data_IF_962522405046
#
_entry.id   IF_962522405046
#
_cell.length_a   1.000
_cell.length_b   1.000
_cell.length_c   1.000
_cell.angle_alpha   90.00
_cell.angle_beta   90.00
_cell.angle_gamma   90.00
#
_symmetry.space_group_name_H-M   'P 1'
#
loop_
_entity.id
_entity.type
_entity.pdbx_description
1 polymer ?
#
# COMPACT_ATOMS: atom_id res chain seq x y z
N UNK A 1 -38.24 -4.61 -57.65
CA UNK A 1 -37.32 -3.93 -57.59
C UNK A 1 -36.64 -3.91 -56.28
N UNK A 2 -36.03 -4.82 -55.37
CA UNK A 2 -35.91 -4.98 -54.33
C UNK A 2 -34.78 -4.20 -53.41
N UNK A 3 -34.35 -2.96 -52.97
CA UNK A 3 -33.52 -2.54 -51.99
C UNK A 3 -32.01 -3.16 -52.19
N UNK A 4 -31.31 -3.07 -52.30
CA UNK A 4 -30.36 -3.91 -52.69
C UNK A 4 -29.49 -3.84 -50.64
N UNK A 5 -29.46 -5.05 -50.16
CA UNK A 5 -28.79 -5.40 -48.99
C UNK A 5 -27.05 -4.99 -48.77
N UNK A 6 -26.69 -4.70 -49.61
CA UNK A 6 -25.38 -4.08 -49.51
C UNK A 6 -25.34 -2.27 -49.02
N UNK A 7 -26.48 -1.57 -49.02
CA UNK A 7 -26.60 -0.31 -48.20
C UNK A 7 -26.77 -0.60 -46.97
N UNK A 8 -27.71 -0.94 -46.55
CA UNK A 8 -27.39 -1.20 -44.98
C UNK A 8 -26.42 -2.23 -44.32
N UNK A 9 -25.98 -2.92 -44.88
CA UNK A 9 -24.38 -3.44 -44.19
C UNK A 9 -23.67 -2.59 -44.27
N UNK A 10 -23.90 -1.53 -44.92
CA UNK A 10 -22.66 -0.35 -45.29
C UNK A 10 -22.88 0.28 -44.23
N UNK A 11 -24.31 0.74 -44.08
CA UNK A 11 -24.83 1.99 -42.75
C UNK A 11 -24.20 1.34 -41.42
N UNK A 12 -24.26 -0.01 -41.65
CA UNK A 12 -24.58 -0.47 -40.05
C UNK A 12 -23.16 -0.62 -39.70
N UNK A 13 -21.69 -0.86 -40.56
CA UNK A 13 -20.73 -0.75 -40.45
C UNK A 13 -19.77 0.61 -40.56
N UNK A 14 -20.15 1.48 -40.82
CA UNK A 14 -20.03 2.78 -41.01
C UNK A 14 -20.38 3.43 -39.47
N UNK A 15 -21.98 2.92 -39.14
CA UNK A 15 -22.19 2.92 -37.79
C UNK A 15 -21.47 2.64 -36.38
N UNK A 16 -20.38 1.89 -36.80
CA UNK A 16 -19.59 0.73 -36.01
C UNK A 16 -18.51 1.51 -36.25
N UNK A 17 -17.68 1.77 -36.77
CA UNK A 17 -16.79 2.16 -37.12
C UNK A 17 -16.51 4.02 -36.15
N UNK A 18 -17.40 4.67 -36.53
CA UNK A 18 -17.78 5.84 -35.89
C UNK A 18 -18.67 5.90 -34.42
N UNK A 19 -19.03 4.63 -34.29
CA UNK A 19 -18.73 4.36 -32.46
C UNK A 19 -17.46 3.86 -31.80
N UNK A 20 -16.86 3.40 -32.93
CA UNK A 20 -15.55 2.90 -32.19
C UNK A 20 -14.77 3.88 -32.36
N UNK A 21 -14.37 4.68 -33.34
CA UNK A 21 -14.05 6.23 -33.80
C UNK A 21 -14.35 6.69 -31.78
N UNK A 22 -15.68 7.19 -31.73
CA UNK A 22 -16.14 7.85 -30.81
C UNK A 22 -15.53 7.77 -29.57
N UNK A 23 -15.95 6.07 -29.20
CA UNK A 23 -15.48 5.37 -27.80
C UNK A 23 -13.86 5.77 -27.83
N UNK A 24 -13.38 5.69 -28.73
CA UNK A 24 -11.37 5.67 -28.71
C UNK A 24 -11.27 6.72 -28.32
N UNK A 25 -11.75 8.20 -28.67
CA UNK A 25 -11.61 9.23 -28.43
C UNK A 25 -11.61 10.02 -27.16
N UNK A 26 -13.06 9.10 -26.96
CA UNK A 26 -13.58 9.73 -25.68
C UNK A 26 -12.56 8.92 -24.24
N UNK A 27 -12.31 7.49 -24.74
CA UNK A 27 -11.27 7.24 -24.04
C UNK A 27 -10.04 7.77 -23.83
N UNK A 28 -9.49 7.91 -24.91
CA UNK A 28 -8.28 9.01 -25.13
C UNK A 28 -8.08 10.63 -24.25
N UNK A 29 -9.42 11.10 -24.69
CA UNK A 29 -9.76 12.06 -24.09
C UNK A 29 -9.66 12.34 -22.69
N UNK A 30 -10.28 10.47 -21.85
CA UNK A 30 -10.04 10.48 -20.17
C UNK A 30 -8.80 10.11 -19.54
N UNK A 31 -7.92 9.94 -20.72
CA UNK A 31 -5.92 9.71 -19.92
C UNK A 31 -5.29 10.52 -19.65
N UNK A 32 -4.70 10.41 -18.92
CA UNK A 32 -3.33 11.73 -18.78
C UNK A 32 -2.24 10.78 -19.59
N UNK A 33 -2.14 12.18 -20.72
CA UNK A 33 -1.07 11.91 -21.76
C UNK A 33 0.24 11.08 -21.44
N UNK A 34 0.98 11.65 -20.25
CA UNK A 34 2.20 11.45 -19.69
C UNK A 34 2.27 9.84 -19.07
N UNK A 35 1.12 9.73 -18.09
CA UNK A 35 1.40 8.55 -17.04
C UNK A 35 0.24 7.47 -17.47
N UNK A 36 -0.74 7.95 -18.60
CA UNK A 36 -1.89 6.46 -18.74
C UNK A 36 -2.77 6.17 -17.97
N UNK A 37 -2.88 7.13 -16.75
CA UNK A 37 -3.83 7.16 -16.05
C UNK A 37 -4.95 7.67 -16.31
N UNK A 38 -6.33 7.60 -15.88
CA UNK A 38 -7.93 8.45 -15.58
C UNK A 38 -7.46 10.10 -15.71
N UNK A 39 -7.64 10.88 -16.10
CA UNK A 39 -7.50 12.41 -15.75
C UNK A 39 -8.67 12.75 -14.79
N UNK A 40 -7.92 14.10 -14.84
CA UNK A 40 -8.59 14.60 -13.45
C UNK A 40 -9.84 14.88 -13.37
N UNK A 41 -10.98 15.09 -14.95
CA UNK A 41 -12.52 14.66 -14.90
C UNK A 41 -12.89 13.56 -14.81
N UNK A 42 -12.27 12.13 -15.23
CA UNK A 42 -12.65 11.02 -15.27
C UNK A 42 -12.41 10.75 -13.70
N UNK A 43 -11.34 11.18 -12.92
CA UNK A 43 -11.05 11.40 -11.85
C UNK A 43 -11.97 11.85 -10.76
N UNK A 44 -12.69 12.55 -11.09
CA UNK A 44 -13.63 13.73 -10.05
C UNK A 44 -14.60 12.70 -10.40
N UNK A 45 -15.06 12.10 -11.87
CA UNK A 45 -16.43 11.05 -11.59
C UNK A 45 -16.46 9.82 -10.80
N UNK A 46 -15.48 9.26 -10.69
CA UNK A 46 -15.19 8.09 -9.90
C UNK A 46 -15.31 8.67 -8.09
N UNK A 47 -14.91 9.91 -7.68
CA UNK A 47 -14.96 10.42 -6.16
C UNK A 47 -16.49 10.54 -5.81
N UNK A 48 -17.33 11.07 -7.25
CA UNK A 48 -18.89 11.45 -7.18
C UNK A 48 -19.63 10.31 -6.87
N UNK A 49 -19.02 8.98 -7.71
CA UNK A 49 -19.80 7.91 -7.64
C UNK A 49 -19.71 7.09 -5.95
N UNK A 50 -18.36 7.48 -5.40
CA UNK A 50 -18.14 6.94 -3.86
C UNK A 50 -19.64 7.61 -2.70
N UNK A 51 -20.20 9.15 -3.52
CA UNK A 51 -20.71 9.34 -2.70
C UNK A 51 -22.08 9.08 -2.10
N UNK A 52 -22.49 8.04 -3.16
CA UNK A 52 -23.55 7.15 -3.38
C UNK A 52 -23.42 5.79 -2.68
N UNK A 53 -22.39 5.42 -2.52
CA UNK A 53 -21.47 3.90 -2.34
C UNK A 53 -22.35 3.97 -0.77
N UNK A 54 -22.86 2.85 -0.60
CA UNK A 54 -23.13 2.48 0.66
C UNK A 54 -22.00 1.24 1.85
N UNK A 55 -20.65 1.59 1.02
CA UNK A 55 -19.59 1.00 1.42
C UNK A 55 -18.88 1.79 2.16
N UNK A 56 -18.12 1.65 2.62
CA UNK A 56 -17.42 2.48 3.73
C UNK A 56 -15.86 2.41 2.60
N UNK A 57 -15.38 3.89 2.50
CA UNK A 57 -14.03 4.09 1.65
C UNK A 57 -13.48 5.24 1.94
N UNK A 58 -12.18 4.98 1.71
CA UNK A 58 -11.20 5.49 1.70
C UNK A 58 -10.52 6.35 0.65
N UNK A 59 -10.16 8.27 0.39
CA UNK A 59 -9.92 8.82 -0.75
C UNK A 59 -8.72 9.37 -0.18
N UNK A 60 -7.09 8.43 -0.97
CA UNK A 60 -5.88 9.32 -0.84
C UNK A 60 -5.46 10.33 -1.59
N UNK A 61 -5.12 11.79 -1.39
CA UNK A 61 -4.54 12.55 -2.65
C UNK A 61 -3.19 12.35 -2.10
N UNK A 62 -2.28 12.18 -3.22
CA UNK A 62 -0.92 11.67 -3.09
C UNK A 62 0.01 12.45 -3.94
N UNK A 63 0.91 13.59 -3.48
CA UNK A 63 1.95 14.88 -4.30
C UNK A 63 3.29 14.31 -4.05
N UNK A 64 3.81 14.89 -5.41
CA UNK A 64 5.11 14.91 -5.05
C UNK A 64 5.37 16.20 -4.64
N UNK A 65 6.03 16.58 -3.81
CA UNK A 65 6.39 18.10 -3.67
C UNK A 65 7.88 18.52 -4.51
N UNK A 66 8.12 19.44 -4.59
CA UNK A 66 9.13 20.10 -4.87
C UNK A 66 9.25 19.43 -6.56
N UNK A 67 8.39 18.79 -7.07
CA UNK A 67 8.37 18.74 -8.36
C UNK A 67 8.70 19.34 -9.69
N UNK A 68 8.31 20.48 -9.46
CA UNK A 68 8.77 21.55 -10.46
C UNK A 68 10.24 22.04 -10.11
N UNK A 69 10.72 21.74 -9.06
CA UNK A 69 12.45 22.51 -8.67
C UNK A 69 12.95 21.26 -9.38
N UNK A 70 12.66 20.01 -9.13
CA UNK A 70 13.06 18.88 -9.78
C UNK A 70 13.40 18.91 -11.61
N UNK A 71 12.03 19.42 -12.24
CA UNK A 71 11.81 19.44 -13.61
C UNK A 71 13.07 20.60 -14.04
N UNK A 72 13.19 21.91 -13.29
CA UNK A 72 14.26 22.78 -13.28
C UNK A 72 15.52 22.22 -13.02
N UNK A 73 15.88 21.58 -12.20
CA UNK A 73 17.10 21.01 -11.83
C UNK A 73 17.50 19.92 -12.95
N UNK A 74 16.81 19.17 -13.77
CA UNK A 74 16.98 18.07 -14.34
C UNK A 74 16.32 17.66 -15.75
N UNK A 75 16.55 17.28 -16.46
CA UNK A 75 15.70 16.81 -17.69
C UNK A 75 14.56 16.46 -17.84
N UNK A 76 13.32 16.64 -18.73
CA UNK A 76 12.22 16.19 -18.31
C UNK A 76 12.02 14.84 -18.71
N UNK A 77 12.95 14.20 -19.07
CA UNK A 77 12.89 12.62 -19.35
C UNK A 77 13.30 11.96 -18.01
N UNK A 78 14.01 13.08 -17.00
CA UNK A 78 14.15 12.31 -15.76
C UNK A 78 12.94 12.42 -15.21
N UNK A 79 12.30 13.78 -14.99
CA UNK A 79 11.11 14.01 -14.37
C UNK A 79 9.76 13.20 -14.85
N UNK A 80 10.00 12.62 -15.91
CA UNK A 80 8.81 11.83 -16.13
C UNK A 80 9.18 10.37 -16.04
N UNK A 81 10.55 10.29 -15.92
CA UNK A 81 10.75 8.39 -15.18
C UNK A 81 10.60 8.56 -13.40
N UNK A 82 10.57 9.63 -13.33
CA UNK A 82 10.11 9.85 -11.71
C UNK A 82 8.89 9.39 -11.40
N UNK A 83 8.11 10.42 -12.47
CA UNK A 83 6.62 10.38 -12.48
C UNK A 83 6.38 8.76 -12.43
N UNK A 84 6.49 8.49 -13.63
CA UNK A 84 6.44 6.59 -14.14
C UNK A 84 6.91 6.00 -13.48
N UNK A 85 7.95 5.70 -12.69
CA UNK A 85 8.22 5.11 -11.16
C UNK A 85 7.30 5.18 -10.22
N UNK A 86 6.82 6.20 -9.90
CA UNK A 86 5.67 6.49 -8.98
C UNK A 86 4.46 5.85 -9.45
N UNK A 87 4.34 6.13 -9.88
CA UNK A 87 2.57 5.54 -10.55
C UNK A 87 2.94 3.81 -11.02
N UNK A 88 3.79 3.67 -11.34
CA UNK A 88 3.78 1.98 -11.09
C UNK A 88 4.02 1.51 -9.97
N UNK A 89 4.17 2.16 -8.94
CA UNK A 89 5.17 1.63 -7.32
C UNK A 89 2.99 1.87 -6.65
N UNK A 90 2.43 2.51 -7.15
CA UNK A 90 1.29 3.13 -6.62
C UNK A 90 0.23 1.86 -7.51
N UNK A 91 0.42 1.89 -8.77
CA UNK A 91 -0.45 0.72 -8.83
C UNK A 91 0.02 -0.76 -9.14
N UNK A 92 1.26 -1.11 -8.82
CA UNK A 92 1.57 -2.15 -8.26
C UNK A 92 0.93 -2.58 -6.90
N UNK A 93 0.53 -1.73 -5.87
CA UNK A 93 0.06 -1.62 -4.47
C UNK A 93 -1.29 -1.59 -4.56
N UNK A 94 -2.12 -1.74 -5.10
CA UNK A 94 -3.51 -1.51 -5.46
C UNK A 94 -4.24 -3.13 -5.67
N UNK A 95 -5.15 -3.13 -5.32
CA UNK A 95 -6.07 -4.48 -5.83
C UNK A 95 -7.35 -4.10 -7.04
N UNK A 96 -7.71 -5.01 -7.13
CA UNK A 96 -8.36 -4.88 -8.55
C UNK A 96 -9.85 -3.83 -7.78
N UNK A 97 -10.30 -3.98 -7.37
CA UNK A 97 -11.45 -2.96 -6.11
C UNK A 97 -10.84 -1.66 -6.19
N UNK A 98 -9.86 -1.04 -6.08
CA UNK A 98 -8.74 0.21 -6.08
C UNK A 98 -9.23 0.98 -7.22
N UNK A 99 -9.32 2.01 -7.44
CA UNK A 99 -9.04 3.11 -8.34
C UNK A 99 -7.58 4.10 -8.26
N UNK A 100 -6.92 4.36 -8.78
CA UNK A 100 -6.10 5.12 -9.28
C UNK A 100 -6.20 6.23 -10.45
N UNK A 101 -6.13 7.23 -10.36
CA UNK A 101 -6.21 8.65 -11.43
C UNK A 101 -5.09 9.57 -10.76
N UNK A 102 -5.12 10.50 -11.90
CA UNK A 102 -4.32 11.50 -11.91
C UNK A 102 -5.24 13.19 -11.57
N UNK A 103 -5.22 14.08 -10.87
CA UNK A 103 -4.96 15.06 -10.69
C UNK A 103 -5.05 16.20 -11.15
N UNK A 104 -3.31 15.97 -11.01
CA UNK A 104 -2.03 16.97 -12.19
C UNK A 104 -0.85 16.44 -12.54
N UNK A 105 -0.03 16.48 -13.01
CA UNK A 105 0.90 16.25 -13.36
C UNK A 105 1.83 15.41 -12.12
N UNK A 106 2.07 15.80 -10.69
CA UNK A 106 2.40 15.47 -9.85
C UNK A 106 1.38 15.06 -8.58
N UNK A 107 0.33 14.99 -8.73
CA UNK A 107 -0.96 14.21 -8.28
C UNK A 107 -1.68 13.98 -8.28
N UNK A 108 -1.82 12.44 -7.79
CA UNK A 108 -2.25 11.08 -7.75
C UNK A 108 -3.55 11.26 -6.69
N UNK A 109 -4.76 10.34 -7.29
CA UNK A 109 -5.51 10.02 -6.61
C UNK A 109 -5.80 8.46 -6.44
N UNK A 110 -6.08 8.28 -4.91
CA UNK A 110 -6.54 6.54 -4.93
C UNK A 110 -7.42 6.53 -4.41
N UNK A 111 -8.61 5.63 -4.40
CA UNK A 111 -9.39 5.43 -4.09
C UNK A 111 -9.70 3.99 -3.74
N UNK A 112 -10.10 3.20 -2.02
CA UNK A 112 -9.77 2.24 -1.77
C UNK A 112 -10.76 2.20 -0.50
N UNK A 113 -10.42 0.81 0.03
CA UNK A 113 -11.09 0.75 1.35
C UNK A 113 -11.04 1.25 2.79
N UNK A 114 -11.38 1.27 3.61
CA UNK A 114 -10.82 2.07 4.68
C UNK A 114 -9.24 1.33 5.52
N UNK A 115 -9.59 0.04 5.84
CA UNK A 115 -8.69 -1.02 6.69
C UNK A 115 -7.23 -0.69 5.88
N UNK A 116 -7.55 -0.94 4.26
CA UNK A 116 -6.07 -0.55 3.58
C UNK A 116 -5.29 0.60 3.61
N UNK A 117 -6.31 1.56 3.97
CA UNK A 117 -5.90 3.15 3.47
C UNK A 117 -4.53 3.78 4.35
N UNK A 118 -4.49 3.29 5.63
CA UNK A 118 -3.29 3.66 6.49
C UNK A 118 -2.06 2.80 5.86
N UNK A 119 -2.25 1.76 5.95
CA UNK A 119 -1.09 0.92 5.26
C UNK A 119 -0.38 1.23 3.83
N UNK A 120 -1.76 1.32 2.85
CA UNK A 120 -1.51 1.58 1.49
C UNK A 120 -0.31 3.44 1.59
N UNK A 121 -0.56 4.42 2.48
CA UNK A 121 0.22 5.45 2.80
C UNK A 121 1.30 5.41 3.35
N UNK A 122 1.22 4.70 4.33
CA UNK A 122 2.87 4.31 5.00
C UNK A 122 3.64 3.84 3.67
N UNK A 123 2.87 2.56 3.24
CA UNK A 123 3.78 1.59 2.19
C UNK A 123 4.56 2.94 0.80
N UNK A 124 3.42 3.98 0.32
CA UNK A 124 3.79 4.65 -0.71
C UNK A 124 4.73 5.76 -0.01
N UNK A 125 4.82 6.14 0.94
CA UNK A 125 5.50 6.88 1.84
C UNK A 125 7.41 6.31 1.49
N UNK A 126 7.10 5.22 2.20
CA UNK A 126 8.65 4.48 2.24
C UNK A 126 9.05 3.93 0.88
N UNK A 127 8.23 3.51 0.09
CA UNK A 127 8.64 3.44 -1.23
C UNK A 127 8.89 4.37 -2.29
N UNK A 128 8.56 5.69 -1.96
CA UNK A 128 8.86 6.63 -2.82
C UNK A 128 10.65 6.91 -2.10
N UNK A 129 10.39 7.23 -0.92
CA UNK A 129 11.69 7.53 0.04
C UNK A 129 12.88 6.47 -0.65
N UNK A 130 12.50 5.20 -0.98
CA UNK A 130 13.64 4.54 -1.45
C UNK A 130 14.31 4.44 -2.78
N UNK A 131 13.51 5.14 -3.60
CA UNK A 131 13.24 5.18 -4.65
C UNK A 131 13.81 6.44 -5.33
N UNK A 132 13.57 7.29 -4.46
CA UNK A 132 13.72 8.89 -5.01
C UNK A 132 15.76 8.87 -4.89
N UNK A 133 16.25 8.57 -4.17
CA UNK A 133 17.68 8.83 -3.81
C UNK A 133 18.01 8.26 -5.43
N UNK A 134 17.74 7.37 -6.19
CA UNK A 134 18.65 6.96 -7.43
C UNK A 134 18.05 7.73 -8.81
N UNK A 135 17.05 8.80 -8.35
CA UNK A 135 16.48 9.88 -9.76
C UNK A 135 17.73 10.96 -9.60
N UNK A 136 18.61 11.29 -8.57
CA UNK A 136 19.43 12.36 -8.19
C UNK A 136 21.05 11.82 -8.29
N UNK A 137 21.72 13.00 -9.34
CA UNK A 137 23.16 12.93 -9.66
C UNK A 137 23.77 12.70 -8.09
N UNK A 138 24.88 11.69 -8.08
CA UNK A 138 25.39 11.53 -6.88
C UNK A 138 26.27 12.82 -6.29
N UNK A 139 26.70 13.81 -7.34
CA UNK A 139 27.03 15.26 -6.01
C UNK A 139 25.66 15.94 -5.76
N UNK A 140 24.82 15.64 -5.91
CA UNK A 140 23.63 16.51 -5.46
C UNK A 140 23.36 16.25 -3.82
N UNK A 141 23.44 14.22 -4.32
CA UNK A 141 23.02 13.37 -2.76
C UNK A 141 24.39 13.92 -1.79
N UNK A 142 25.55 14.01 -2.55
CA UNK A 142 26.47 14.44 -1.42
C UNK A 142 26.33 15.86 -0.69
N UNK A 143 25.40 16.95 -1.83
CA UNK A 143 25.34 18.18 -1.38
C UNK A 143 23.76 18.17 -0.13
N UNK A 144 23.14 17.18 -0.38
CA UNK A 144 21.70 17.34 0.26
C UNK A 144 20.72 18.52 -0.50
N UNK A 145 21.24 19.15 -1.39
CA UNK A 145 19.97 19.88 -2.20
C UNK A 145 20.33 19.79 -3.68
N UNK A 146 19.38 20.41 -4.61
CA UNK A 146 19.63 20.07 -5.88
C UNK A 146 19.47 22.08 -6.57
N UNK A 147 20.79 21.78 -7.69
CA UNK A 147 20.69 23.64 -8.03
C UNK A 147 19.85 23.70 -9.53
N UNK A 148 19.02 24.69 -9.14
CA UNK A 148 17.78 25.01 -10.88
C UNK A 148 18.83 24.97 -11.56
N UNK A 149 19.09 24.83 -12.87
CA UNK A 149 19.38 25.35 -14.24
C UNK A 149 18.17 26.20 -14.83
N UNK A 150 18.82 27.49 -15.93
CA UNK A 150 18.00 28.30 -16.52
C UNK A 150 18.61 29.77 -16.00
N UNK A 151 18.28 30.30 -16.88
CA UNK A 151 19.05 31.64 -17.45
C UNK A 151 18.17 32.52 -15.84
N UNK A 152 16.73 32.31 -15.45
CA UNK A 152 16.27 33.12 -14.34
C UNK A 152 16.28 32.62 -13.01
N UNK A 153 16.69 30.95 -12.74
CA UNK A 153 16.82 30.16 -11.66
C UNK A 153 17.99 30.19 -11.71
N UNK A 154 19.46 30.26 -12.62
CA UNK A 154 20.41 29.96 -12.09
C UNK A 154 20.94 29.66 -11.09
N UNK A 155 22.07 28.79 -10.57
CA UNK A 155 22.56 29.18 -9.42
C UNK A 155 21.36 28.69 -7.57
N UNK A 156 20.25 28.62 -8.08
CA UNK A 156 19.69 28.43 -6.90
C UNK A 156 19.34 27.34 -6.30
N UNK A 157 19.25 27.19 -4.73
CA UNK A 157 18.95 25.99 -4.34
C UNK A 157 17.58 25.50 -3.96
N UNK A 158 17.57 24.15 -4.41
CA UNK A 158 16.30 24.05 -4.19
C UNK A 158 16.29 22.27 -3.29
N UNK A 159 15.41 22.20 -2.27
CA UNK A 159 15.07 20.85 -1.44
C UNK A 159 14.64 19.41 -2.61
N UNK A 160 15.25 18.56 -2.24
CA UNK A 160 14.85 17.41 -2.67
C UNK A 160 13.09 17.26 -2.94
N UNK A 161 12.82 16.30 -3.85
CA UNK A 161 11.35 15.42 -4.23
C UNK A 161 11.03 14.96 -2.64
N UNK A 162 10.24 15.11 -2.43
CA UNK A 162 9.50 14.12 -1.10
C UNK A 162 7.81 13.57 -1.44
N UNK A 163 7.01 12.49 -1.13
CA UNK A 163 5.94 12.35 -1.23
C UNK A 163 5.04 13.02 -0.28
N UNK A 164 3.81 14.04 -0.42
CA UNK A 164 2.84 13.87 0.68
C UNK A 164 1.54 13.50 0.59
N UNK A 165 0.88 12.61 1.58
CA UNK A 165 -0.12 11.94 1.35
C UNK A 165 -1.31 12.50 2.43
N UNK A 166 -2.64 12.92 1.72
CA UNK A 166 -3.62 13.28 2.45
C UNK A 166 -4.42 12.24 2.36
N UNK A 167 -5.11 11.40 3.56
CA UNK A 167 -6.46 10.34 3.62
C UNK A 167 -7.53 11.14 4.21
N UNK A 168 -8.96 11.05 3.73
CA UNK A 168 -9.93 10.84 4.91
C UNK A 168 -10.71 9.60 3.98
N UNK A 169 -11.63 9.57 5.08
CA UNK A 169 -12.60 8.43 5.37
C UNK A 169 -14.12 8.70 5.53
N UNK A 170 -15.17 7.50 5.09
CA UNK A 170 -16.53 7.83 4.88
C UNK A 170 -17.38 7.24 6.60
N UNK A 171 -16.05 6.86 7.41
CA UNK A 171 -16.97 5.89 8.47
C UNK A 171 -17.09 7.10 9.43
N UNK A 172 -16.73 8.36 9.85
CA UNK A 172 -17.03 8.91 10.69
C UNK A 172 -17.57 10.44 10.00
N UNK A 173 -17.66 10.54 8.55
CA UNK A 173 -17.93 11.42 7.98
C UNK A 173 -18.77 11.43 6.59
N UNK A 174 -20.07 12.00 6.97
CA UNK A 174 -20.53 12.35 5.85
C UNK A 174 -20.64 13.23 4.75
N UNK A 175 -20.16 12.87 3.33
CA UNK A 175 -19.71 14.46 2.88
C UNK A 175 -20.82 14.89 1.55
N UNK A 176 -21.25 15.72 1.60
CA UNK A 176 -22.62 16.51 0.70
C UNK A 176 -22.18 16.15 -0.73
N UNK A 177 -21.18 16.84 -0.81
CA UNK A 177 -20.80 16.67 -2.17
C UNK A 177 -19.23 16.65 -2.90
N UNK A 178 -18.90 16.07 -3.73
CA UNK A 178 -17.20 16.36 -4.28
C UNK A 178 -16.18 17.44 -3.82
N UNK A 179 -17.29 18.60 -3.90
CA UNK A 179 -16.13 20.20 -3.24
C UNK A 179 -16.12 20.08 -1.85
N UNK A 180 -17.04 19.61 -1.32
CA UNK A 180 -16.55 18.93 0.28
C UNK A 180 -15.34 18.34 0.44
N UNK A 181 -15.36 16.91 -0.17
CA UNK A 181 -14.76 15.93 -0.71
C UNK A 181 -13.30 16.21 -0.62
N UNK A 182 -13.07 17.57 -1.96
CA UNK A 182 -11.79 18.25 -2.24
C UNK A 182 -11.21 19.22 -0.98
N UNK A 183 -11.82 19.57 -0.40
CA UNK A 183 -11.78 20.69 0.34
C UNK A 183 -10.93 20.03 1.63
N UNK A 184 -11.59 18.92 2.31
CA UNK A 184 -11.06 18.32 3.50
C UNK A 184 -9.65 17.49 2.65
N UNK A 185 -9.46 16.38 1.58
CA UNK A 185 -8.45 15.98 1.49
C UNK A 185 -7.69 17.15 1.59
N UNK A 186 -7.85 18.37 0.71
CA UNK A 186 -6.80 18.89 0.30
C UNK A 186 -5.88 20.06 1.72
N UNK A 187 -6.81 20.06 2.50
CA UNK A 187 -6.73 20.47 4.34
C UNK A 187 -6.24 19.46 4.83
N UNK A 188 -6.33 18.78 4.87
CA UNK A 188 -5.56 17.57 5.22
C UNK A 188 -3.98 17.08 4.87
N UNK A 189 -3.75 17.24 3.68
CA UNK A 189 -3.02 17.06 2.81
C UNK A 189 -1.87 18.12 2.86
N UNK A 190 -2.31 19.50 3.19
CA UNK A 190 -1.43 20.87 3.49
C UNK A 190 -1.34 20.25 4.79
N UNK A 191 -1.79 19.97 6.15
CA UNK A 191 -1.44 19.72 7.19
C UNK A 191 -0.57 18.32 7.37
N UNK A 192 -0.45 17.58 6.04
CA UNK A 192 0.77 16.71 6.03
C UNK A 192 1.97 16.97 5.83
N UNK A 193 1.82 18.03 4.94
CA UNK A 193 3.15 18.72 4.82
C UNK A 193 4.11 18.90 5.39
N UNK A 194 5.22 18.39 5.35
CA UNK A 194 6.49 18.58 6.65
C UNK A 194 7.85 18.73 5.26
N UNK A 195 8.56 19.85 5.56
CA UNK A 195 9.50 20.75 4.74
C UNK A 195 10.28 19.09 4.84
N UNK A 196 10.80 18.91 3.38
CA UNK A 196 12.35 17.99 2.85
C UNK A 196 11.74 16.62 3.55
N UNK A 197 10.59 16.47 4.09
CA UNK A 197 9.94 15.23 4.49
C UNK A 197 8.83 14.63 3.75
N UNK A 198 8.81 13.09 3.39
CA UNK A 198 7.50 12.46 2.93
C UNK A 198 6.68 12.14 4.26
N UNK A 199 5.29 12.33 4.41
CA UNK A 199 4.51 12.46 5.07
C UNK A 199 3.16 12.03 4.64
N UNK A 200 2.46 11.60 5.94
CA UNK A 200 0.68 11.41 5.25
C UNK A 200 -0.10 11.75 6.23
N UNK A 201 -1.00 11.96 6.10
CA UNK A 201 -1.85 12.15 7.67
C UNK A 201 -3.34 12.12 7.03
N UNK A 202 -4.54 11.04 8.19
CA UNK A 202 -5.70 10.57 7.95
C UNK A 202 -6.66 11.44 9.27
N UNK A 203 -7.79 11.78 7.99
CA UNK A 203 -8.36 12.73 8.84
C UNK A 203 -9.24 11.55 9.56
N UNK A 204 -8.87 11.57 11.33
CA UNK A 204 -10.05 10.94 12.33
C UNK A 204 -10.44 12.22 13.02
N UNK A 205 -11.90 11.37 13.54
CA UNK A 205 -12.04 12.61 14.78
C UNK A 205 -11.43 12.79 15.57
N UNK A 206 -11.47 13.76 16.28
CA UNK A 206 -10.69 13.53 17.67
C UNK A 206 -11.73 13.11 18.79
N UNK A 207 -11.29 11.37 19.31
CA UNK A 207 -11.62 10.85 20.36
C UNK A 207 -11.96 11.44 21.16
N UNK A 208 -13.24 11.96 22.06
CA UNK A 208 -12.96 12.27 23.23
C UNK A 208 -12.63 11.17 24.16
N UNK A 209 -12.37 11.44 24.98
CA UNK A 209 -12.15 10.19 26.13
C UNK A 209 -12.94 9.19 26.52
N UNK A 210 -14.37 9.92 26.20
CA UNK A 210 -15.26 8.66 26.11
C UNK A 210 -15.89 7.76 25.39
N UNK A 211 -15.29 8.46 24.59
CA UNK A 211 -16.02 7.33 23.34
C UNK A 211 -14.86 6.23 22.77
N UNK A 212 -13.80 6.26 23.70
CA UNK A 212 -12.85 4.83 23.71
C UNK A 212 -13.51 3.89 24.33
N UNK A 213 -14.99 3.23 24.16
CA UNK A 213 -15.69 2.16 24.56
C UNK A 213 -15.94 1.47 23.06
N UNK A 214 -15.26 0.40 22.95
CA UNK A 214 -15.73 -0.39 21.67
C UNK A 214 -14.58 -0.28 20.50
N UNK A 215 -13.17 0.12 20.39
CA UNK A 215 -12.28 -0.99 19.87
C UNK A 215 -12.30 -2.41 19.90
N UNK A 216 -12.29 -2.95 19.33
CA UNK A 216 -12.59 -4.76 19.28
C UNK A 216 -10.72 -4.34 19.43
N UNK A 217 -10.40 -4.50 20.20
CA UNK A 217 -8.76 -4.22 20.36
C UNK A 217 -8.42 -5.53 19.14
N UNK A 218 -7.88 -4.91 18.07
CA UNK A 218 -7.64 -6.07 17.09
C UNK A 218 -5.78 -6.42 17.42
N UNK A 219 -5.67 -7.90 17.28
CA UNK A 219 -4.88 -7.89 18.29
C UNK A 219 -3.79 -8.20 16.65
N UNK A 220 -2.41 -7.57 16.66
CA UNK A 220 -2.06 -7.64 15.25
C UNK A 220 -0.48 -8.15 15.83
N UNK A 221 -0.51 -8.75 16.96
CA UNK A 221 1.11 -9.15 17.17
C UNK A 221 1.49 -10.54 16.55
N UNK A 222 2.78 -10.46 16.21
CA UNK A 222 3.23 -11.18 15.85
C UNK A 222 4.87 -11.58 16.29
N UNK A 223 5.20 -13.28 16.80
CA UNK A 223 6.13 -13.16 17.05
C UNK A 223 7.03 -14.11 16.16
N UNK A 224 8.49 -13.83 16.05
CA UNK A 224 8.93 -14.80 15.21
C UNK A 224 10.32 -15.37 15.89
N UNK A 225 10.30 -16.71 16.33
CA UNK A 225 11.67 -17.49 16.24
C UNK A 225 12.27 -18.32 14.90
N UNK A 226 13.23 -17.23 14.95
CA UNK A 226 13.52 -17.78 13.14
C UNK A 226 15.70 -17.84 13.30
N UNK A 227 15.79 -18.79 13.57
CA UNK A 227 17.38 -19.12 13.86
C UNK A 227 18.33 -18.55 12.76
N UNK A 228 17.81 -18.61 11.80
CA UNK A 228 19.04 -17.66 10.76
C UNK A 228 18.54 -15.84 10.88
N UNK A 229 19.53 -15.41 10.97
CA UNK A 229 19.31 -13.96 11.81
C UNK A 229 19.12 -13.13 10.18
N UNK A 230 19.42 -12.99 9.70
CA UNK A 230 19.36 -12.46 8.15
C UNK A 230 18.05 -12.12 7.65
N UNK A 231 17.27 -13.74 7.75
CA UNK A 231 15.93 -14.64 7.47
C UNK A 231 14.86 -13.68 8.89
N UNK A 232 14.98 -13.62 10.09
CA UNK A 232 14.21 -13.02 10.71
C UNK A 232 14.47 -11.56 11.20
N UNK A 233 15.31 -10.99 10.95
CA UNK A 233 15.41 -9.40 10.62
C UNK A 233 14.81 -8.77 9.28
N UNK A 234 14.86 -9.83 7.80
CA UNK A 234 13.69 -9.49 6.76
C UNK A 234 12.67 -9.59 7.18
N UNK A 235 12.23 -10.51 7.87
CA UNK A 235 10.66 -10.76 8.38
C UNK A 235 10.10 -9.91 9.11
N UNK A 236 11.03 -9.54 10.12
CA UNK A 236 10.48 -8.52 10.80
C UNK A 236 10.56 -7.18 10.02
N UNK A 237 11.38 -6.69 9.70
CA UNK A 237 11.15 -5.71 8.45
C UNK A 237 10.11 -5.53 7.74
N UNK A 238 9.43 -6.73 6.76
CA UNK A 238 8.77 -6.89 6.02
C UNK A 238 7.02 -6.58 6.55
N UNK A 239 7.02 -7.48 7.94
CA UNK A 239 5.80 -7.81 8.62
C UNK A 239 5.71 -6.19 9.22
N UNK A 240 6.60 -5.90 9.66
CA UNK A 240 6.31 -4.30 10.57
C UNK A 240 5.85 -3.60 9.07
N UNK A 241 6.36 -3.57 8.06
CA UNK A 241 5.89 -2.57 6.58
C UNK A 241 4.51 -3.35 6.30
N UNK A 242 3.91 -4.04 6.60
CA UNK A 242 2.60 -4.34 6.40
C UNK A 242 1.48 -4.52 7.50
N UNK A 243 2.07 -3.70 8.87
CA UNK A 243 1.66 -2.53 9.94
C UNK A 243 1.29 -3.87 11.06
N UNK A 244 2.32 -5.02 11.18
CA UNK A 244 1.85 -5.74 12.26
C UNK A 244 3.13 -5.16 13.53
N UNK A 245 2.66 -5.64 14.66
CA UNK A 245 3.61 -5.23 15.48
C UNK A 245 4.33 -6.66 15.80
N UNK A 246 6.09 -6.64 15.13
CA UNK A 246 6.54 -7.70 15.31
C UNK A 246 7.63 -7.60 16.14
N UNK A 247 8.27 -9.00 16.55
CA UNK A 247 9.24 -9.35 18.12
C UNK A 247 10.00 -10.15 17.66
N UNK A 248 11.27 -10.39 17.64
CA UNK A 248 12.27 -11.12 17.51
C UNK A 248 12.61 -11.89 18.97
N UNK A 249 12.26 -13.29 18.65
CA UNK A 249 12.58 -13.93 20.30
C UNK A 249 13.90 -14.45 19.61
N UNK A 250 14.94 -15.00 20.48
CA UNK A 250 15.74 -15.37 20.00
C UNK A 250 16.07 -16.61 20.73
N UNK A 251 15.56 -16.85 22.04
CA UNK A 251 15.28 -18.20 22.84
C UNK A 251 13.65 -18.87 22.48
N UNK A 252 14.05 -20.40 22.27
CA UNK A 252 12.58 -20.89 22.24
C UNK A 252 12.50 -21.88 23.16
N UNK A 253 11.59 -20.11 24.22
CA UNK A 253 10.60 -20.61 25.63
C UNK A 253 9.57 -19.69 24.84
N UNK A 254 8.20 -20.35 26.30
CA UNK A 254 7.32 -19.86 26.49
C UNK A 254 7.41 -18.19 26.38
N UNK A 255 6.65 -17.28 26.12
CA UNK A 255 6.74 -16.26 25.82
C UNK A 255 5.78 -15.20 26.91
N UNK A 256 5.92 -13.97 27.82
CA UNK A 256 5.14 -13.58 28.88
C UNK A 256 3.74 -14.08 28.77
N UNK A 257 3.36 -13.79 29.42
CA UNK A 257 1.78 -14.14 29.50
C UNK A 257 0.80 -12.91 29.55
N UNK A 258 1.37 -11.78 29.86
CA UNK A 258 1.14 -10.24 29.70
C UNK A 258 0.56 -9.65 28.09
N UNK A 259 1.33 -10.29 27.17
CA UNK A 259 1.19 -9.80 25.75
C UNK A 259 0.93 -10.64 24.72
N UNK A 260 -0.26 -11.27 24.53
CA UNK A 260 -0.23 -12.92 23.98
C UNK A 260 -0.58 -12.16 22.19
N UNK A 261 0.18 -12.86 21.45
CA UNK A 261 0.57 -12.48 20.25
C UNK A 261 -0.98 -13.18 19.39
N UNK A 262 -1.12 -12.79 18.92
CA UNK A 262 -2.15 -13.34 17.72
C UNK A 262 -1.78 -14.51 16.27
N UNK A 263 -0.30 -14.47 16.37
CA UNK A 263 0.66 -15.26 15.14
C UNK A 263 1.75 -15.12 15.70
N UNK A 264 2.37 -16.60 15.75
CA UNK A 264 3.63 -17.06 16.08
C UNK A 264 4.40 -18.06 14.82
N UNK A 265 5.11 -17.19 13.86
CA UNK A 265 6.34 -17.53 13.16
C UNK A 265 7.21 -18.44 13.63
N UNK A 266 7.52 -19.64 13.67
CA UNK A 266 8.47 -20.12 14.64
C UNK A 266 8.99 -21.59 13.42
N UNK A 267 10.74 -20.91 13.32
CA UNK A 267 11.92 -22.21 12.66
C UNK A 267 11.52 -23.90 13.02
N UNK A 268 11.24 -24.87 12.85
CA UNK A 268 11.42 -25.79 13.31
C UNK A 268 12.52 -26.13 14.21
N UNK A 269 13.77 -25.47 13.53
CA UNK A 269 15.12 -25.28 14.01
C UNK A 269 16.11 -26.67 13.75
N UNK A 270 17.01 -26.92 14.64
CA UNK A 270 17.81 -28.01 14.06
C UNK A 270 17.04 -29.81 13.84
N UNK A 271 17.22 -30.44 12.88
CA UNK A 271 16.79 -32.13 12.45
C UNK A 271 17.00 -32.63 14.24
N UNK A 272 18.06 -32.35 14.54
CA UNK A 272 18.66 -33.08 15.90
C UNK A 272 17.70 -32.74 16.78
N UNK A 273 17.60 -31.76 16.98
CA UNK A 273 17.10 -31.13 19.03
C UNK A 273 15.53 -30.97 18.39
N UNK A 274 14.59 -30.35 17.45
CA UNK A 274 13.52 -29.90 17.22
C UNK A 274 13.09 -29.08 17.99
N UNK A 275 14.02 -28.03 18.51
CA UNK A 275 13.33 -27.25 19.66
C UNK A 275 11.72 -26.03 19.31
N UNK A 276 11.75 -25.58 17.81
CA UNK A 276 10.22 -25.48 17.36
C UNK A 276 9.51 -26.07 17.38
N UNK A 277 9.36 -27.26 17.01
CA UNK A 277 8.40 -28.09 17.03
C UNK A 277 8.17 -28.59 18.66
N UNK A 278 9.02 -28.59 19.75
CA UNK A 278 8.54 -28.98 20.59
C UNK A 278 8.08 -27.68 21.67
N UNK A 279 8.43 -26.09 21.10
CA UNK A 279 8.24 -25.16 21.48
C UNK A 279 6.71 -25.01 20.97
N UNK A 280 6.32 -25.16 19.66
CA UNK A 280 4.97 -25.39 19.14
C UNK A 280 4.17 -26.17 19.66
N UNK A 281 4.18 -27.83 20.05
CA UNK A 281 3.58 -28.45 21.10
C UNK A 281 3.15 -28.06 22.64
N UNK A 282 3.90 -27.02 23.03
CA UNK A 282 4.17 -26.43 24.23
C UNK A 282 2.97 -25.35 24.29
N UNK A 283 3.18 -24.53 23.05
CA UNK A 283 2.25 -23.26 22.90
C UNK A 283 0.82 -23.98 22.81
N UNK A 284 0.42 -24.61 22.37
CA UNK A 284 -0.85 -25.09 21.66
C UNK A 284 -1.53 -25.60 22.71
N UNK A 285 -0.56 -26.44 24.27
CA UNK A 285 -0.61 -27.17 25.10
C UNK A 285 -0.82 -25.59 26.54
N UNK A 286 -0.52 -24.70 26.41
CA UNK A 286 -0.57 -23.55 26.97
C UNK A 286 -2.13 -22.83 27.22
N UNK A 287 -2.60 -22.80 27.87
CA UNK A 287 -4.14 -21.69 28.03
C UNK A 287 -3.90 -20.51 27.26
N UNK A 288 -2.65 -19.58 28.01
CA UNK A 288 -2.82 -18.19 27.24
C UNK A 288 -2.71 -18.41 25.65
N UNK A 289 -1.66 -19.51 25.30
CA UNK A 289 -1.38 -19.03 23.56
C UNK A 289 -2.58 -20.44 22.59
N UNK A 290 -2.98 -20.98 22.78
CA UNK A 290 -3.90 -22.34 22.50
C UNK A 290 -4.94 -21.17 21.45
N UNK A 291 -5.12 -20.20 21.45
CA UNK A 291 -5.73 -19.65 20.32
C UNK A 291 -4.78 -18.81 19.48
N UNK A 292 -3.59 -18.34 19.52
CA UNK A 292 -2.78 -17.95 18.87
C UNK A 292 -2.23 -19.24 17.40
N UNK A 293 -2.48 -18.12 16.64
CA UNK A 293 -2.11 -19.20 15.48
C UNK A 293 -0.43 -19.25 14.73
N UNK A 294 -0.52 -20.17 15.14
CA UNK A 294 1.06 -21.27 14.80
C UNK A 294 1.44 -21.03 13.24
N UNK A 295 2.58 -20.29 12.57
CA UNK A 295 2.76 -20.98 11.38
C UNK A 295 4.00 -21.59 11.43
N UNK A 296 4.66 -22.77 11.39
CA UNK A 296 5.81 -23.57 11.17
C UNK A 296 6.12 -23.70 9.71
N UNK A 297 7.83 -22.96 9.89
CA UNK A 297 8.75 -23.05 8.91
C UNK A 297 9.29 -23.72 8.84
N UNK A 298 10.25 -24.77 8.30
CA UNK A 298 10.37 -26.10 7.80
C UNK A 298 11.73 -26.46 6.73
N UNK A 299 13.10 -26.69 7.31
CA UNK A 299 13.42 -27.88 5.66
C UNK A 299 13.43 -28.96 5.97
N UNK A 300 12.58 -29.38 6.94
CA UNK A 300 12.30 -30.52 6.95
C UNK A 300 10.67 -30.65 6.28
N UNK A 301 10.82 -31.64 5.30
CA UNK A 301 9.65 -32.16 4.27
C UNK A 301 8.49 -33.04 5.21
N UNK A 302 8.24 -33.09 6.19
CA UNK A 302 7.23 -33.92 6.52
C UNK A 302 6.19 -32.90 7.51
N UNK A 303 5.64 -32.86 6.20
CA UNK A 303 3.90 -32.22 6.69
C UNK A 303 3.55 -32.81 7.73
N UNK A 304 3.35 -34.06 8.14
CA UNK A 304 2.54 -34.87 8.90
C UNK A 304 2.78 -34.38 9.71
N UNK A 305 4.41 -35.04 10.33
CA UNK A 305 5.14 -33.88 11.40
C UNK A 305 4.94 -33.03 12.26
N UNK A 306 5.00 -32.04 11.40
CA UNK A 306 4.73 -30.38 11.91
C UNK A 306 3.48 -30.07 12.08
N UNK A 307 2.61 -30.39 11.22
CA UNK A 307 0.83 -30.16 11.50
C UNK A 307 0.34 -31.27 12.93
N UNK A 308 1.08 -32.51 13.24
CA UNK A 308 0.85 -32.97 14.03
C UNK A 308 1.01 -32.66 15.73
N UNK A 309 1.86 -31.51 15.78
CA UNK A 309 2.29 -30.19 17.06
C UNK A 309 1.65 -29.33 17.04
N UNK A 310 0.23 -29.15 16.23
CA UNK A 310 -0.31 -28.10 16.45
C UNK A 310 -0.82 -27.31 15.69
N UNK A 311 0.44 -26.58 14.74
CA UNK A 311 0.51 -25.83 13.75
C UNK A 311 -0.33 -25.42 13.18
N UNK A 312 -1.04 -24.08 12.57
CA UNK A 312 -2.05 -24.33 11.96
C UNK A 312 -2.06 -24.10 10.66
N UNK A 313 -0.40 -23.90 10.02
CA UNK A 313 0.13 -23.72 8.54
C UNK A 313 2.07 -24.03 9.04
N UNK A 314 2.20 -24.88 7.86
CA UNK A 314 3.49 -25.32 6.95
C UNK A 314 4.04 -24.89 6.11
N UNK A 315 4.99 -24.16 6.15
CA UNK A 315 6.01 -23.66 5.02
C UNK A 315 7.03 -24.54 4.81
N UNK A 316 7.54 -24.72 3.68
CA UNK A 316 9.04 -25.51 3.53
C UNK A 316 9.89 -24.41 3.03
N UNK A 317 11.37 -24.66 3.94
CA UNK A 317 11.69 -23.82 3.35
C UNK A 317 12.61 -23.79 1.80
N UNK A 318 12.81 -23.58 0.86
CA UNK A 318 12.85 -21.70 0.94
C UNK A 318 11.43 -21.98 0.11
N UNK A 319 10.82 -20.60 1.34
CA UNK A 319 9.46 -20.15 0.63
C UNK A 319 9.26 -18.69 0.47
N UNK A 320 8.12 -18.31 -1.11
CA UNK A 320 8.56 -17.04 -1.40
C UNK A 320 7.56 -16.04 -0.50
N UNK A 321 8.19 -14.96 -0.25
CA UNK A 321 7.81 -13.61 0.74
C UNK A 321 6.46 -13.39 0.75
N UNK A 322 5.79 -12.73 -0.79
CA UNK A 322 4.57 -13.07 -1.04
C UNK A 322 3.46 -14.28 -0.46
N UNK A 323 3.97 -15.21 -0.47
CA UNK A 323 2.96 -16.53 0.16
C UNK A 323 2.74 -16.16 1.34
N UNK A 324 4.06 -15.98 2.08
CA UNK A 324 4.11 -16.37 3.90
C UNK A 324 3.05 -15.09 3.68
N UNK A 325 3.15 -13.97 3.45
CA UNK A 325 2.19 -12.44 3.58
C UNK A 325 1.22 -12.87 3.20
N UNK A 326 0.37 -13.68 2.34
CA UNK A 326 -0.97 -14.06 1.93
C UNK A 326 -1.36 -14.82 3.75
N UNK A 327 -1.00 -15.73 3.96
CA UNK A 327 -0.71 -16.54 5.06
C UNK A 327 -1.11 -15.60 6.22
N UNK A 328 -0.20 -15.04 6.47
CA UNK A 328 -0.44 -14.03 7.86
C UNK A 328 -1.58 -13.22 7.98
N UNK A 329 -1.64 -13.27 7.01
CA UNK A 329 -3.36 -12.02 6.39
C UNK A 329 -4.16 -12.66 7.13
N UNK A 330 -4.54 -13.56 5.89
CA UNK A 330 -5.78 -14.83 6.33
C UNK A 330 -5.63 -15.07 8.16
N UNK A 331 -4.10 -15.85 8.57
CA UNK A 331 -4.35 -16.29 10.02
C UNK A 331 -4.83 -15.34 10.97
N UNK A 332 -4.45 -14.14 10.78
CA UNK A 332 -4.49 -12.80 11.57
C UNK A 332 -6.29 -12.15 11.15
N UNK A 333 -6.49 -13.06 10.29
CA UNK A 333 -7.70 -12.18 9.97
C UNK A 333 -8.70 -13.14 11.32
N UNK A 334 -8.54 -14.42 10.92
CA UNK A 334 -9.08 -15.64 11.70
C UNK A 334 -8.96 -15.54 12.91
N UNK A 335 -7.78 -15.24 13.38
CA UNK A 335 -7.58 -15.05 15.13
C UNK A 335 -8.89 -13.74 15.61
N UNK A 336 -8.79 -12.81 15.03
CA UNK A 336 -9.86 -11.87 15.20
C UNK A 336 -10.75 -11.71 14.94
N UNK A 337 -11.54 -12.97 14.26
CA UNK A 337 -12.66 -13.29 14.20
C UNK A 337 -13.57 -13.90 15.41
#
# INVERSE_FOLDING_TARGET
STPSNSSAASDVYKRQVRMTAHLRREFESNLDTKQLLPNKNYTMRAVKRKLSDTNDWAILYISIENFESYKQAYTNLASDKLLQTYSAIIQASLSENDYLGSISESVFMVITDVIKAERLARFLIFAFDSVATKFYAEHDLDRGYMILQGDEYAGKRADFVHSTIGVITNEFTKYKDTTQIMNTLIHIHNMAEVQNRSNYLIERPKLSAQDSVFEKEYNNKILIFETDEALSILLNTILNLQGYQTEIVNEYKLPSENDLPALIIIDAGDLEKKNGLNLCCRLKQAEPYKNSKIIVTSVIHDKELVLNTGADLYLPKPYEIPYLIKWVNELIKEFNM
#
